data_IF_689518159578
#
_entry.id   IF_689518159578
#
_cell.length_a   1.000
_cell.length_b   1.000
_cell.length_c   1.000
_cell.angle_alpha   90.00
_cell.angle_beta   90.00
_cell.angle_gamma   90.00
#
_symmetry.space_group_name_H-M   'P 1'
#
loop_
_entity.id
_entity.type
_entity.pdbx_description
1 polymer ?
#
# COMPACT_ATOMS: atom_id res chain seq x y z
N UNK A 1 58.36 19.28 15.91
CA UNK A 1 59.58 18.31 15.72
C UNK A 1 59.17 16.91 15.86
N UNK A 2 59.43 15.64 15.02
CA UNK A 2 59.64 14.63 15.76
C UNK A 2 58.77 13.29 15.97
N UNK A 3 57.79 13.04 15.11
CA UNK A 3 57.77 11.77 13.99
C UNK A 3 58.22 10.44 15.05
N UNK A 4 57.42 9.49 14.86
CA UNK A 4 57.36 8.14 14.68
C UNK A 4 57.49 7.07 15.58
N UNK A 5 57.14 5.70 15.47
CA UNK A 5 57.65 4.31 15.82
C UNK A 5 56.73 3.49 15.73
N UNK A 6 56.63 2.32 15.19
CA UNK A 6 57.22 2.02 14.29
C UNK A 6 56.24 0.61 14.07
N UNK A 7 56.19 -0.01 12.68
CA UNK A 7 55.58 -1.23 12.27
C UNK A 7 56.83 -2.18 12.43
N UNK A 8 56.46 -3.70 12.49
CA UNK A 8 57.17 -4.81 11.73
C UNK A 8 56.62 -5.90 12.09
N UNK A 9 55.77 -6.63 10.87
CA UNK A 9 55.93 -8.37 10.47
C UNK A 9 56.37 -9.94 11.70
N UNK A 10 55.39 -10.33 11.00
CA UNK A 10 54.95 -11.54 10.49
C UNK A 10 55.84 -12.63 10.82
N UNK A 11 55.30 -13.68 10.93
CA UNK A 11 55.90 -15.65 10.42
C UNK A 11 54.71 -16.49 10.33
N UNK A 12 54.68 -17.02 9.87
CA UNK A 12 53.96 -18.66 9.71
C UNK A 12 55.14 -19.93 9.51
N UNK A 13 54.58 -20.59 9.77
CA UNK A 13 55.39 -22.15 9.50
C UNK A 13 54.75 -22.99 8.04
N UNK A 14 55.86 -23.24 7.49
CA UNK A 14 55.91 -23.73 6.28
C UNK A 14 56.77 -25.14 6.63
N UNK A 15 56.10 -26.12 6.51
CA UNK A 15 56.36 -27.64 5.91
C UNK A 15 55.81 -28.49 5.09
N UNK A 16 56.56 -28.44 3.77
CA UNK A 16 57.55 -29.81 3.11
C UNK A 16 56.53 -30.88 2.79
N UNK A 17 56.30 -30.57 1.89
CA UNK A 17 56.49 -31.97 0.29
C UNK A 17 56.67 -33.58 0.82
N UNK A 18 55.89 -33.99 0.26
CA UNK A 18 55.77 -35.41 -0.54
C UNK A 18 54.82 -35.47 -1.52
N UNK A 19 55.57 -35.49 -3.07
CA UNK A 19 55.38 -35.03 -4.15
C UNK A 19 54.77 -36.87 -4.64
N UNK A 20 53.54 -37.39 -5.15
CA UNK A 20 54.05 -38.76 -5.87
C UNK A 20 53.29 -38.00 -7.43
N UNK A 21 53.21 -38.17 -8.22
CA UNK A 21 52.62 -37.65 -10.02
C UNK A 21 52.31 -39.20 -10.30
N UNK A 22 51.31 -39.00 -10.55
CA UNK A 22 50.92 -39.85 -11.74
C UNK A 22 49.84 -39.52 -12.45
N UNK A 23 50.11 -38.92 -13.41
CA UNK A 23 50.02 -38.76 -15.10
C UNK A 23 48.36 -38.97 -14.76
N UNK A 24 47.32 -37.35 -15.43
CA UNK A 24 46.03 -37.44 -15.76
C UNK A 24 45.69 -38.18 -17.45
N UNK A 25 44.21 -38.36 -17.54
CA UNK A 25 44.21 -37.72 -18.88
C UNK A 25 42.67 -36.67 -18.44
N UNK A 26 42.63 -35.33 -18.63
CA UNK A 26 41.20 -34.68 -18.44
C UNK A 26 39.99 -34.99 -18.85
N UNK A 27 39.07 -34.58 -18.27
CA UNK A 27 37.62 -34.16 -18.44
C UNK A 27 37.05 -32.80 -17.69
N UNK A 28 36.66 -32.21 -18.93
CA UNK A 28 36.35 -30.45 -18.57
C UNK A 28 35.06 -30.52 -17.49
N UNK A 29 34.94 -29.84 -17.03
CA UNK A 29 34.00 -28.23 -16.82
C UNK A 29 32.42 -29.45 -16.11
N UNK A 30 32.67 -29.12 -14.16
CA UNK A 30 31.61 -29.63 -13.16
C UNK A 30 31.09 -27.95 -13.32
N UNK A 31 30.15 -27.53 -14.53
CA UNK A 31 29.15 -26.56 -14.24
C UNK A 31 28.65 -26.33 -13.16
N UNK A 32 28.16 -25.39 -12.03
CA UNK A 32 27.76 -25.12 -10.87
C UNK A 32 26.30 -25.13 -11.61
N UNK A 33 25.26 -25.96 -10.72
CA UNK A 33 24.20 -26.14 -11.38
C UNK A 33 23.08 -25.45 -9.94
N UNK A 34 22.83 -24.88 -9.90
CA UNK A 34 21.93 -23.92 -8.97
C UNK A 34 21.06 -24.81 -9.75
N UNK A 35 20.38 -25.12 -9.08
CA UNK A 35 19.05 -26.04 -9.39
C UNK A 35 17.73 -24.75 -9.96
N UNK A 36 17.38 -24.75 -11.17
CA UNK A 36 16.47 -23.94 -11.39
C UNK A 36 15.52 -25.02 -10.47
N UNK A 37 14.22 -24.38 -9.57
CA UNK A 37 13.47 -25.09 -9.27
C UNK A 37 12.22 -25.25 -10.49
N UNK A 38 12.08 -26.48 -11.29
CA UNK A 38 11.08 -26.80 -12.53
C UNK A 38 9.79 -25.68 -12.12
N UNK A 39 8.84 -25.36 -13.06
CA UNK A 39 7.90 -24.39 -12.87
C UNK A 39 6.67 -25.15 -12.04
N UNK A 40 6.71 -26.46 -11.89
CA UNK A 40 5.62 -27.31 -10.94
C UNK A 40 6.35 -27.19 -9.80
N UNK A 41 7.27 -27.21 -8.89
CA UNK A 41 7.80 -27.53 -7.96
C UNK A 41 7.80 -25.28 -7.43
N UNK A 42 7.54 -25.00 -8.35
CA UNK A 42 7.51 -22.87 -8.16
C UNK A 42 5.97 -23.15 -8.20
N UNK A 43 4.82 -23.63 -8.73
CA UNK A 43 3.33 -23.87 -8.85
C UNK A 43 3.02 -24.08 -7.60
N UNK A 44 3.78 -25.86 -6.84
CA UNK A 44 3.55 -26.30 -5.77
C UNK A 44 3.41 -24.95 -5.06
N UNK A 45 5.20 -24.56 -4.44
CA UNK A 45 5.23 -23.63 -3.47
C UNK A 45 4.19 -22.10 -3.34
N UNK A 46 3.71 -22.03 -4.47
CA UNK A 46 3.14 -20.46 -4.50
C UNK A 46 1.58 -21.05 -4.06
N UNK A 47 0.94 -22.54 -4.65
CA UNK A 47 -0.31 -22.88 -3.94
C UNK A 47 0.08 -22.70 -2.50
N UNK A 48 1.14 -23.41 -1.76
CA UNK A 48 1.02 -23.57 -0.96
C UNK A 48 1.18 -22.23 0.09
N UNK A 49 1.95 -21.41 -0.47
CA UNK A 49 1.92 -19.78 0.46
C UNK A 49 0.84 -19.33 0.58
N UNK A 50 -0.06 -19.64 -0.88
CA UNK A 50 -1.71 -19.10 -0.85
C UNK A 50 -2.76 -19.88 0.41
N UNK A 51 -2.33 -20.99 0.32
CA UNK A 51 -3.24 -21.88 1.36
C UNK A 51 -2.99 -21.11 2.63
N UNK A 52 -1.58 -21.02 3.42
CA UNK A 52 -0.80 -20.92 4.58
C UNK A 52 -2.03 -19.52 4.54
N UNK A 53 -1.34 -18.14 3.56
CA UNK A 53 -1.82 -17.16 3.85
C UNK A 53 -3.66 -17.09 3.52
N UNK A 54 -3.87 -17.87 3.23
CA UNK A 54 -5.75 -17.76 3.16
C UNK A 54 -6.01 -18.41 4.90
N UNK A 55 -4.74 -19.76 5.44
CA UNK A 55 -5.70 -20.67 6.46
C UNK A 55 -5.11 -19.05 7.82
N UNK A 56 -4.16 -18.23 7.50
CA UNK A 56 -3.88 -17.19 8.64
C UNK A 56 -4.73 -16.01 8.69
N UNK A 57 -5.38 -15.48 7.53
CA UNK A 57 -6.29 -14.64 7.28
C UNK A 57 -7.64 -15.15 7.60
N UNK A 58 -8.30 -16.35 7.70
CA UNK A 58 -9.00 -16.90 8.53
C UNK A 58 -9.03 -17.25 9.74
N UNK A 59 -7.90 -17.10 10.25
CA UNK A 59 -7.97 -17.08 11.79
C UNK A 59 -8.03 -15.72 12.16
N UNK A 60 -7.42 -14.61 11.47
CA UNK A 60 -7.38 -13.21 11.78
C UNK A 60 -9.27 -12.82 11.56
N UNK A 61 -9.73 -13.50 10.70
CA UNK A 61 -11.32 -12.99 10.29
C UNK A 61 -12.87 -13.89 11.73
N UNK A 62 -11.58 -15.03 11.89
CA UNK A 62 -12.62 -15.05 13.39
C UNK A 62 -12.01 -14.52 14.20
N UNK A 63 -11.05 -13.66 14.61
CA UNK A 63 -10.71 -13.01 16.41
C UNK A 63 -11.64 -12.13 16.25
N UNK A 64 -11.66 -11.46 14.90
CA UNK A 64 -12.33 -10.08 14.49
C UNK A 64 -14.12 -10.27 14.41
N UNK A 65 -14.56 -11.29 14.53
CA UNK A 65 -15.59 -11.88 13.76
C UNK A 65 -16.65 -10.79 14.92
N UNK A 66 -16.17 -11.25 15.98
CA UNK A 66 -16.99 -10.51 17.06
C UNK A 66 -16.96 -9.21 17.56
N UNK A 67 -15.91 -8.45 17.16
CA UNK A 67 -16.01 -7.39 17.02
C UNK A 67 -16.72 -6.19 16.01
N UNK A 68 -17.02 -5.03 16.81
CA UNK A 68 -18.15 -4.18 16.26
C UNK A 68 -17.64 -3.53 14.97
N UNK A 69 -18.83 -3.45 13.81
CA UNK A 69 -18.55 -3.50 12.68
C UNK A 69 -17.40 -2.10 12.22
N UNK A 70 -17.63 -1.07 13.24
CA UNK A 70 -16.70 -0.06 13.36
C UNK A 70 -16.26 0.74 11.85
N UNK A 71 -15.49 1.28 11.07
CA UNK A 71 -15.58 1.50 9.70
C UNK A 71 -16.66 0.66 8.79
N UNK A 72 -16.67 -0.37 8.80
CA UNK A 72 -17.51 -1.39 7.76
C UNK A 72 -18.74 -1.34 7.85
N UNK A 73 -19.04 -0.53 9.23
CA UNK A 73 -20.37 0.02 9.34
C UNK A 73 -20.89 0.87 7.90
N UNK A 74 -22.31 0.52 7.29
CA UNK A 74 -22.67 1.13 5.97
C UNK A 74 -22.48 3.21 6.10
N UNK A 75 -22.74 3.32 6.79
CA UNK A 75 -23.06 4.71 7.34
C UNK A 75 -21.02 5.47 7.60
N UNK A 76 -20.60 4.64 8.44
CA UNK A 76 -19.40 4.72 8.54
C UNK A 76 -18.39 4.52 7.37
N UNK A 77 -18.48 3.54 6.76
CA UNK A 77 -18.00 3.63 5.73
C UNK A 77 -17.97 5.14 4.56
N UNK A 78 -19.38 4.98 4.24
CA UNK A 78 -19.79 6.51 3.15
C UNK A 78 -18.71 7.54 4.12
N UNK A 79 -19.13 7.85 5.06
CA UNK A 79 -18.05 8.78 5.93
C UNK A 79 -17.26 8.95 5.26
N UNK A 80 -16.30 8.03 5.94
CA UNK A 80 -14.79 7.51 5.28
C UNK A 80 -14.52 8.03 3.73
N UNK A 81 -15.50 7.39 2.84
CA UNK A 81 -15.15 7.96 1.64
C UNK A 81 -15.66 9.16 0.99
N UNK A 82 -16.18 10.38 2.22
CA UNK A 82 -16.54 11.84 1.90
C UNK A 82 -14.97 11.98 2.65
N UNK A 83 -14.82 11.91 3.57
CA UNK A 83 -13.54 12.50 4.45
C UNK A 83 -12.40 12.29 3.40
N UNK A 84 -12.04 10.71 2.75
CA UNK A 84 -10.71 10.62 1.85
C UNK A 84 -11.12 11.39 0.76
N UNK A 85 -12.49 12.04 0.14
CA UNK A 85 -12.65 12.54 -1.22
C UNK A 85 -12.30 14.05 -0.71
N UNK A 86 -12.70 14.73 0.36
CA UNK A 86 -12.24 15.76 0.69
C UNK A 86 -10.67 16.37 0.27
N UNK A 87 -9.73 15.10 0.70
CA UNK A 87 -8.35 15.20 0.71
C UNK A 87 -8.09 15.32 -0.91
N UNK A 88 -8.52 14.23 -1.58
CA UNK A 88 -8.37 13.43 -2.89
C UNK A 88 -8.91 14.40 -4.33
N UNK A 89 -10.11 15.21 -3.77
CA UNK A 89 -11.19 15.96 -4.81
C UNK A 89 -11.65 16.71 -4.34
N UNK A 90 -11.28 17.35 -3.29
CA UNK A 90 -11.96 18.62 -2.89
C UNK A 90 -12.97 18.49 -2.77
N UNK A 91 -13.80 17.63 -2.56
CA UNK A 91 -15.17 17.49 -2.38
C UNK A 91 -16.16 16.01 -1.44
N UNK A 92 -16.99 16.48 -1.05
CA UNK A 92 -18.16 14.90 -0.02
C UNK A 92 -18.56 14.68 -0.87
N UNK A 93 -18.65 14.76 -2.16
CA UNK A 93 -19.25 14.03 -3.31
C UNK A 93 -18.63 12.49 -3.98
N UNK A 94 -18.07 12.03 -2.83
CA UNK A 94 -16.87 10.66 -3.64
C UNK A 94 -17.37 10.02 -4.75
N UNK A 95 -18.43 9.88 -5.24
CA UNK A 95 -19.02 9.10 -6.37
C UNK A 95 -18.93 10.25 -7.54
N UNK A 96 -18.61 11.98 -7.56
CA UNK A 96 -18.30 12.18 -9.29
C UNK A 96 -17.19 11.87 -9.50
N UNK A 97 -16.05 11.41 -8.92
CA UNK A 97 -14.83 10.43 -8.73
C UNK A 97 -14.17 9.56 -9.46
N UNK A 98 -15.84 8.86 -9.94
CA UNK A 98 -15.54 7.25 -10.42
C UNK A 98 -14.97 7.60 -12.38
N UNK A 99 -15.03 8.90 -12.52
CA UNK A 99 -14.43 9.25 -14.03
C UNK A 99 -13.74 10.36 -14.03
N UNK A 100 -12.76 10.95 -12.53
CA UNK A 100 -11.42 11.03 -12.39
C UNK A 100 -10.51 10.51 -13.02
N UNK A 101 -9.75 11.38 -14.16
CA UNK A 101 -8.34 11.07 -14.32
C UNK A 101 -7.99 12.12 -14.68
N UNK A 102 -6.50 12.23 -14.59
CA UNK A 102 -5.58 13.19 -14.88
C UNK A 102 -4.08 12.64 -14.19
N UNK A 103 -3.32 12.73 -14.99
CA UNK A 103 -1.57 12.97 -14.65
C UNK A 103 -1.44 14.19 -13.78
N UNK A 104 -1.16 14.43 -12.94
CA UNK A 104 -1.12 15.29 -11.92
C UNK A 104 0.37 15.72 -11.71
N UNK A 105 1.14 14.92 -12.93
CA UNK A 105 2.83 15.10 -12.84
C UNK A 105 3.77 14.78 -11.52
N UNK A 106 3.35 13.78 -10.86
CA UNK A 106 3.50 13.33 -9.52
C UNK A 106 4.21 11.93 -9.90
N UNK A 107 4.90 11.58 -10.58
CA UNK A 107 5.60 10.28 -11.86
C UNK A 107 4.54 9.26 -11.42
N UNK A 108 3.64 8.88 -11.09
CA UNK A 108 2.46 7.56 -11.48
C UNK A 108 2.14 7.43 -12.28
N UNK A 109 1.86 8.35 -13.77
CA UNK A 109 1.42 8.40 -14.81
C UNK A 109 -0.32 8.89 -14.62
N UNK A 110 -1.09 8.43 -14.97
CA UNK A 110 -2.64 8.86 -14.57
C UNK A 110 -2.91 8.37 -13.53
N UNK A 111 -3.43 9.23 -12.80
CA UNK A 111 -3.95 9.03 -11.22
C UNK A 111 -5.90 9.20 -11.94
N UNK A 112 -6.53 7.72 -11.30
CA UNK A 112 -8.06 8.05 -11.88
C UNK A 112 -8.95 7.29 -10.44
N UNK A 113 -10.35 7.73 -10.69
CA UNK A 113 -11.21 6.57 -9.88
C UNK A 113 -11.45 7.41 -8.45
N UNK A 114 -12.30 6.81 -7.91
CA UNK A 114 -12.72 6.64 -6.15
C UNK A 114 -11.44 7.29 -5.21
N UNK A 115 -10.70 6.73 -5.75
CA UNK A 115 -9.36 6.27 -4.67
C UNK A 115 -7.84 6.79 -5.36
N UNK A 116 -7.62 7.27 -6.60
CA UNK A 116 -6.87 7.49 -7.72
C UNK A 116 -6.06 6.45 -7.54
N UNK A 117 -6.68 5.47 -8.03
CA UNK A 117 -5.42 4.39 -9.20
C UNK A 117 -5.23 4.97 -10.16
N UNK A 118 -3.31 4.89 -10.00
CA UNK A 118 -2.56 4.99 -10.92
C UNK A 118 -1.85 4.32 -12.30
N UNK A 119 -1.80 4.20 -13.10
CA UNK A 119 -1.33 3.47 -14.16
C UNK A 119 0.43 3.12 -13.77
N UNK A 120 1.15 3.57 -13.35
CA UNK A 120 2.89 3.47 -12.26
C UNK A 120 2.87 2.91 -11.53
N UNK A 121 1.44 2.30 -11.03
CA UNK A 121 1.50 1.66 -9.21
C UNK A 121 0.79 0.34 -9.35
N UNK A 122 0.52 0.09 -10.62
CA UNK A 122 0.03 -1.53 -10.83
C UNK A 122 -1.62 -1.91 -10.35
N UNK A 123 -2.12 -0.84 -9.30
CA UNK A 123 -3.05 -1.31 -9.12
C UNK A 123 -4.45 -1.03 -10.15
N UNK A 124 -4.14 0.15 -10.88
CA UNK A 124 -4.66 0.50 -12.31
C UNK A 124 -5.11 -0.24 -13.24
N UNK A 125 -3.76 -1.05 -13.57
CA UNK A 125 -3.99 -2.19 -14.36
C UNK A 125 -4.59 -3.11 -13.81
N UNK A 126 -4.80 -3.50 -12.34
CA UNK A 126 -5.51 -4.68 -11.75
C UNK A 126 -6.74 -4.30 -11.73
N UNK A 127 -7.20 -3.29 -11.67
CA UNK A 127 -8.25 -2.94 -11.29
C UNK A 127 -9.00 -3.30 -13.38
N UNK A 128 -8.10 -2.83 -14.39
CA UNK A 128 -8.71 -3.08 -15.52
C UNK A 128 -8.79 -4.48 -15.99
N UNK A 129 -7.58 -5.12 -15.55
CA UNK A 129 -7.81 -7.12 -15.78
C UNK A 129 -9.08 -7.58 -15.23
N UNK A 130 -9.16 -6.81 -14.10
CA UNK A 130 -10.09 -7.69 -13.60
C UNK A 130 -11.65 -7.12 -13.95
N UNK A 131 -11.81 -5.97 -14.14
CA UNK A 131 -12.95 -5.72 -14.80
C UNK A 131 -13.11 -5.96 -16.29
N UNK A 132 -12.23 -6.93 -16.90
CA UNK A 132 -12.05 -7.34 -18.36
C UNK A 132 -12.30 -8.82 -18.40
N UNK A 133 -11.95 -9.41 -17.22
CA UNK A 133 -11.99 -10.82 -17.06
C UNK A 133 -13.70 -11.01 -16.74
N UNK A 134 -14.26 -10.05 -16.10
CA UNK A 134 -15.76 -10.16 -16.04
C UNK A 134 -16.68 -9.20 -16.56
N UNK A 135 -16.13 -8.75 -17.94
CA UNK A 135 -16.57 -7.76 -18.83
C UNK A 135 -16.01 -7.77 -20.15
N UNK A 136 -15.61 -9.06 -20.86
CA UNK A 136 -14.41 -8.67 -21.89
C UNK A 136 -14.99 -7.75 -23.07
N UNK A 137 -15.79 -7.42 -23.50
CA UNK A 137 -16.12 -6.34 -24.58
C UNK A 137 -16.29 -4.98 -23.80
N UNK A 138 -15.77 -4.74 -22.77
CA UNK A 138 -16.01 -3.33 -22.10
C UNK A 138 -14.90 -2.58 -22.76
N UNK A 139 -15.16 -1.05 -22.70
CA UNK A 139 -14.45 -0.17 -23.61
C UNK A 139 -12.98 0.18 -23.11
N UNK A 140 -12.33 -0.56 -22.15
CA UNK A 140 -10.73 -0.19 -21.58
C UNK A 140 -10.01 -1.56 -21.69
N UNK A 141 -10.60 -2.80 -22.15
CA UNK A 141 -9.81 -4.09 -22.66
C UNK A 141 -9.12 -3.68 -23.92
N UNK A 142 -9.16 -3.41 -24.71
CA UNK A 142 -7.90 -2.44 -25.59
C UNK A 142 -6.85 -1.78 -24.84
N UNK A 143 -6.51 -1.13 -23.78
CA UNK A 143 -5.73 -0.64 -23.42
C UNK A 143 -4.69 -1.53 -22.68
N UNK A 144 -5.43 -2.82 -22.10
CA UNK A 144 -4.16 -3.76 -21.23
C UNK A 144 -3.21 -4.15 -21.85
N UNK A 145 -2.64 -3.92 -23.03
CA UNK A 145 -1.54 -4.25 -23.72
C UNK A 145 -0.49 -3.38 -23.69
N UNK A 146 -1.03 -2.08 -23.60
CA UNK A 146 -0.15 -0.23 -23.37
C UNK A 146 -0.01 -0.15 -21.88
N UNK A 147 -0.98 -0.88 -21.30
CA UNK A 147 -1.24 -0.50 -19.29
C UNK A 147 -0.13 -1.32 -18.83
N UNK A 148 0.19 -2.90 -19.13
CA UNK A 148 1.15 -4.21 -18.84
C UNK A 148 2.47 -3.21 -18.97
N UNK A 149 2.76 -2.59 -20.40
CA UNK A 149 4.43 -1.67 -20.37
C UNK A 149 4.40 -0.68 -19.94
N UNK A 150 3.29 0.37 -19.44
CA UNK A 150 3.47 1.42 -18.85
C UNK A 150 3.83 1.18 -17.46
N UNK A 151 3.48 -0.10 -16.68
CA UNK A 151 3.07 -0.30 -15.09
C UNK A 151 4.66 -0.36 -14.75
N UNK A 152 5.15 0.62 -13.61
CA UNK A 152 5.65 1.05 -12.99
C UNK A 152 6.52 2.15 -13.26
N UNK A 153 5.70 3.15 -14.24
CA UNK A 153 6.64 3.84 -15.23
C UNK A 153 5.27 5.60 -15.40
N UNK A 154 6.04 6.47 -15.12
CA UNK A 154 5.00 7.85 -15.40
C UNK A 154 4.31 7.80 -17.09
N UNK A 155 5.14 6.58 -17.83
CA UNK A 155 4.92 7.01 -19.28
C UNK A 155 3.18 6.83 -19.81
N UNK A 156 2.87 7.31 -20.65
CA UNK A 156 1.46 7.40 -21.33
C UNK A 156 1.44 6.49 -22.78
N UNK A 157 2.66 5.91 -23.30
CA UNK A 157 2.96 5.57 -24.58
C UNK A 157 1.73 3.96 -24.51
N UNK A 158 0.97 4.47 -25.92
CA UNK A 158 0.09 3.67 -26.38
C UNK A 158 -1.01 3.82 -25.56
N UNK A 159 -1.34 4.65 -24.52
CA UNK A 159 -2.70 5.11 -23.76
C UNK A 159 -3.44 6.03 -24.39
N UNK A 160 -3.50 6.56 -26.16
CA UNK A 160 -4.31 7.78 -26.69
C UNK A 160 -5.56 7.83 -26.53
N UNK A 161 -6.46 8.36 -26.35
CA UNK A 161 -7.52 8.04 -25.93
C UNK A 161 -8.54 7.47 -24.37
N UNK A 162 -7.25 7.35 -24.07
CA UNK A 162 -7.58 6.14 -22.17
C UNK A 162 -8.18 6.91 -21.72
N UNK A 163 -7.87 8.53 -21.26
CA UNK A 163 -8.68 9.51 -20.07
C UNK A 163 -10.25 9.25 -20.69
N UNK A 164 -10.73 9.44 -22.08
CA UNK A 164 -11.94 9.52 -22.26
C UNK A 164 -12.51 7.94 -22.45
N UNK A 165 -12.02 7.02 -22.60
CA UNK A 165 -12.51 6.01 -22.84
C UNK A 165 -12.43 5.79 -21.25
N UNK A 166 -11.72 6.28 -20.30
CA UNK A 166 -12.37 5.82 -18.86
C UNK A 166 -13.18 6.75 -18.46
N UNK A 167 -13.85 8.11 -18.38
CA UNK A 167 -14.80 8.92 -18.42
C UNK A 167 -16.16 8.27 -18.89
N UNK A 168 -15.94 7.82 -20.40
CA UNK A 168 -17.19 6.98 -21.13
C UNK A 168 -17.49 5.44 -20.11
N UNK A 169 -16.48 4.99 -20.03
CA UNK A 169 -16.64 3.78 -18.89
C UNK A 169 -17.12 3.57 -17.24
N UNK A 170 -16.63 5.03 -17.05
CA UNK A 170 -17.22 5.39 -15.45
C UNK A 170 -18.66 5.59 -15.74
N UNK A 171 -19.28 5.84 -16.56
CA UNK A 171 -20.86 5.93 -17.28
C UNK A 171 -21.33 4.35 -16.61
N UNK A 172 -21.07 3.36 -16.86
CA UNK A 172 -21.52 1.82 -16.39
C UNK A 172 -21.11 1.93 -14.88
N UNK A 173 -22.80 0.90 -14.47
CA UNK A 173 -22.71 0.83 -13.29
C UNK A 173 -21.49 -0.46 -12.99
N UNK A 174 -21.07 -1.41 -13.94
CA UNK A 174 -20.00 -2.85 -13.80
C UNK A 174 -19.27 -2.00 -13.14
N UNK A 175 -18.42 -0.96 -14.16
CA UNK A 175 -17.40 -0.49 -13.90
C UNK A 175 -16.85 -0.11 -12.66
N UNK A 176 -18.15 1.02 -12.23
CA UNK A 176 -18.12 1.63 -11.01
C UNK A 176 -17.98 0.76 -9.81
N UNK A 177 -19.26 -0.56 -10.15
CA UNK A 177 -18.93 -1.65 -8.97
C UNK A 177 -17.55 -2.15 -8.81
N UNK A 178 -16.73 -2.00 -10.20
CA UNK A 178 -15.19 -2.66 -10.23
C UNK A 178 -14.36 -2.04 -9.69
N UNK A 179 -14.36 -0.53 -9.71
CA UNK A 179 -13.48 0.19 -8.56
C UNK A 179 -14.12 -0.14 -6.99
N UNK A 180 -14.98 -0.38 -6.43
CA UNK A 180 -15.48 -0.35 -5.46
C UNK A 180 -15.21 -1.29 -4.83
N UNK A 181 -15.16 -2.82 -6.00
CA UNK A 181 -14.77 -3.80 -5.55
C UNK A 181 -12.98 -3.81 -5.03
N UNK A 182 -12.34 -3.03 -5.69
CA UNK A 182 -10.96 -3.18 -5.86
C UNK A 182 -10.50 -2.48 -4.86
N UNK A 183 -11.38 -1.05 -4.46
CA UNK A 183 -11.02 -0.68 -2.79
C UNK A 183 -11.39 -1.16 -2.05
N UNK A 184 -12.23 -1.97 -2.18
CA UNK A 184 -12.24 -2.67 -1.18
C UNK A 184 -11.39 -3.92 -0.72
N UNK A 185 -11.33 -5.04 -1.82
CA UNK A 185 -10.20 -5.87 -1.69
C UNK A 185 -8.57 -5.51 -1.41
N UNK A 186 -8.01 -4.09 -1.77
CA UNK A 186 -6.75 -3.56 -1.38
C UNK A 186 -6.03 -2.66 -0.61
N UNK A 187 -7.38 -1.95 -0.50
CA UNK A 187 -6.85 -0.42 0.83
C UNK A 187 -8.19 -1.40 1.91
N UNK A 188 -9.71 -0.83 2.02
CA UNK A 188 -10.31 -1.02 2.54
C UNK A 188 -10.72 -1.96 4.10
N UNK A 189 -10.71 -2.77 3.10
CA UNK A 189 -11.19 -4.86 3.88
C UNK A 189 -9.45 -4.90 4.66
N UNK A 190 -8.46 -4.68 4.46
CA UNK A 190 -6.65 -5.24 4.96
C UNK A 190 -7.05 -4.11 5.81
N UNK A 191 -7.04 -2.76 5.44
CA UNK A 191 -7.27 -1.72 6.61
C UNK A 191 -7.91 -1.62 7.82
N UNK A 192 -8.84 -1.90 7.31
CA UNK A 192 -9.75 -2.16 8.60
C UNK A 192 -9.63 -3.62 9.45
N UNK A 193 -9.26 -4.49 8.65
CA UNK A 193 -9.40 -5.79 9.25
C UNK A 193 -7.84 -5.89 10.11
N UNK A 194 -6.78 -4.96 9.63
CA UNK A 194 -5.73 -4.85 10.65
C UNK A 194 -5.25 -3.75 11.99
N UNK A 195 -6.57 -2.55 11.72
CA UNK A 195 -7.02 -2.26 12.63
C UNK A 195 -7.40 -2.62 13.76
N UNK A 196 -8.78 -3.50 13.28
CA UNK A 196 -9.28 -3.92 14.55
C UNK A 196 -8.14 -5.48 15.14
N UNK A 197 -7.52 -5.72 14.41
CA UNK A 197 -6.21 -7.37 15.19
C UNK A 197 -5.55 -6.18 15.94
N UNK A 198 -4.99 -5.08 15.93
CA UNK A 198 -4.62 -3.96 16.50
C UNK A 198 -5.33 -3.05 18.07
N UNK A 199 -6.54 -3.50 17.79
CA UNK A 199 -7.61 -2.97 18.89
C UNK A 199 -7.76 -1.60 18.34
N UNK A 200 -7.67 -1.07 17.60
CA UNK A 200 -8.56 -0.03 17.30
C UNK A 200 -9.72 0.28 16.64
N UNK A 201 -10.04 1.29 17.75
CA UNK A 201 -11.50 1.71 17.00
C UNK A 201 -11.98 2.47 15.92
N UNK A 202 -13.15 3.06 15.14
CA UNK A 202 -13.37 3.28 14.43
C UNK A 202 -12.77 4.54 13.87
N UNK A 203 -12.10 5.60 14.39
CA UNK A 203 -11.31 6.47 14.18
C UNK A 203 -9.33 5.72 13.69
N UNK A 204 -9.46 4.81 14.01
CA UNK A 204 -7.90 4.00 13.99
C UNK A 204 -8.33 3.27 12.77
N UNK A 205 -9.33 2.64 12.47
CA UNK A 205 -9.70 2.21 10.95
C UNK A 205 -9.69 2.97 10.37
N UNK A 206 -10.14 4.01 10.12
CA UNK A 206 -10.30 5.34 9.24
C UNK A 206 -8.79 5.90 9.20
N UNK A 207 -7.99 6.04 9.94
CA UNK A 207 -6.67 6.55 10.19
C UNK A 207 -5.80 5.59 9.42
N UNK A 208 -5.88 4.18 8.98
CA UNK A 208 -4.97 2.53 8.66
C UNK A 208 -5.98 3.15 6.91
N UNK A 209 -7.01 3.19 6.66
CA UNK A 209 -7.37 3.35 5.39
C UNK A 209 -6.67 4.44 4.63
N UNK A 210 -7.18 5.94 5.23
CA UNK A 210 -6.57 6.63 5.00
C UNK A 210 -5.01 6.79 4.16
N UNK A 211 -4.23 6.48 5.44
CA UNK A 211 -2.83 5.85 5.25
C UNK A 211 -2.41 5.28 4.13
N UNK A 212 -3.30 3.73 3.54
CA UNK A 212 -3.40 2.65 2.90
C UNK A 212 -3.80 3.19 1.27
N UNK A 213 -4.37 4.28 1.75
CA UNK A 213 -4.85 5.05 0.06
C UNK A 213 -3.88 5.96 -0.34
N UNK A 214 -2.86 6.54 0.96
CA UNK A 214 -2.15 7.51 -0.19
C UNK A 214 -0.39 6.59 0.12
N UNK A 215 -0.59 5.81 0.66
CA UNK A 215 0.88 5.42 1.15
C UNK A 215 0.99 3.73 0.34
N UNK A 216 -0.32 3.66 -0.14
CA UNK A 216 0.12 1.47 -0.77
C UNK A 216 0.11 0.97 0.04
N UNK A 217 -0.66 -0.15 0.01
CA UNK A 217 -0.29 -1.68 0.71
C UNK A 217 1.33 -2.23 0.65
N UNK A 218 1.89 -1.43 0.39
CA UNK A 218 3.93 -2.05 0.17
C UNK A 218 4.28 -2.30 1.65
N UNK A 219 5.67 -2.63 1.55
CA UNK A 219 6.37 -3.26 2.58
C UNK A 219 7.18 -2.40 2.83
N UNK A 220 7.46 -1.64 2.07
CA UNK A 220 8.80 -0.12 1.75
C UNK A 220 8.86 0.66 3.28
N UNK A 221 9.67 1.49 3.79
CA UNK A 221 9.64 2.10 4.90
C UNK A 221 8.48 3.14 4.83
N UNK A 222 8.16 3.82 3.36
CA UNK A 222 6.86 4.96 3.60
C UNK A 222 5.86 4.65 3.02
N UNK A 223 5.69 3.24 3.17
CA UNK A 223 4.14 2.66 3.00
C UNK A 223 3.49 1.98 4.08
N UNK A 224 2.24 1.98 3.86
CA UNK A 224 1.88 1.59 4.95
C UNK A 224 2.14 0.44 6.17
N UNK A 225 2.28 -0.73 5.33
CA UNK A 225 3.02 -1.55 6.35
C UNK A 225 3.87 -0.91 7.19
N UNK A 226 5.58 -0.32 6.55
CA UNK A 226 6.45 0.39 7.06
C UNK A 226 6.03 1.38 8.04
N UNK A 227 5.17 2.15 8.03
CA UNK A 227 4.54 3.27 8.96
C UNK A 227 4.07 2.60 10.28
N UNK A 228 3.11 1.67 9.98
CA UNK A 228 2.84 0.56 11.27
C UNK A 228 3.88 0.46 12.03
N UNK A 229 4.94 -0.95 11.22
CA UNK A 229 5.78 -1.55 11.90
C UNK A 229 6.50 -0.18 12.58
N UNK A 230 6.92 0.86 12.21
CA UNK A 230 7.90 1.92 12.91
C UNK A 230 6.62 2.62 13.99
N UNK A 231 5.63 2.41 14.12
CA UNK A 231 4.41 3.24 15.24
C UNK A 231 4.85 2.11 16.34
N UNK A 232 4.84 0.66 15.44
CA UNK A 232 4.69 -0.62 16.56
C UNK A 232 6.15 -0.15 17.72
N UNK A 233 6.79 0.06 17.18
CA UNK A 233 8.32 -0.07 17.64
C UNK A 233 8.47 1.25 18.54
N UNK A 234 7.31 1.91 18.40
CA UNK A 234 7.38 3.73 19.84
C UNK A 234 6.29 3.15 20.89
N UNK A 235 5.14 2.61 20.11
CA UNK A 235 4.19 2.36 21.28
C UNK A 235 3.91 1.27 21.24
N UNK A 236 3.12 0.35 22.13
CA UNK A 236 2.69 -0.48 21.90
C UNK A 236 1.29 -0.33 21.61
N UNK A 237 0.38 -1.56 20.81
CA UNK A 237 -0.86 -2.02 20.55
C UNK A 237 -2.28 -1.74 21.46
N UNK A 238 -2.89 -0.98 21.04
CA UNK A 238 -4.17 -1.31 22.21
C UNK A 238 -4.44 -2.55 22.67
N UNK A 239 -4.35 -3.68 21.25
CA UNK A 239 -4.06 -5.47 21.98
C UNK A 239 -3.41 -5.46 22.54
N UNK A 240 -2.38 -4.98 22.70
CA UNK A 240 -1.06 -4.90 23.43
C UNK A 240 -1.67 -4.69 25.06
N UNK A 241 -2.57 -3.92 25.36
CA UNK A 241 -2.70 -3.29 26.88
C UNK A 241 -2.50 -1.44 26.04
N UNK A 242 -1.53 -1.42 25.05
CA UNK A 242 -1.29 0.38 24.96
C UNK A 242 -1.99 1.22 25.06
N UNK A 243 -2.34 2.61 24.93
CA UNK A 243 -3.04 3.86 24.90
C UNK A 243 -3.66 3.87 23.50
N UNK A 244 -4.64 3.55 22.49
CA UNK A 244 -5.04 3.95 21.41
C UNK A 244 -4.78 5.85 21.11
N UNK A 245 -5.08 6.28 21.82
CA UNK A 245 -4.70 7.77 21.66
C UNK A 245 -3.54 8.32 21.38
N UNK A 246 -2.88 7.34 22.25
CA UNK A 246 -0.98 7.46 22.40
C UNK A 246 -0.60 7.31 20.88
N UNK A 247 -1.11 5.45 20.81
CA UNK A 247 -0.22 4.95 19.28
C UNK A 247 -0.78 5.44 18.25
N UNK A 248 -2.26 6.19 18.02
CA UNK A 248 -2.58 6.97 16.68
C UNK A 248 -2.29 8.01 16.61
N UNK A 249 -1.65 8.79 17.81
CA UNK A 249 -0.95 10.24 17.76
C UNK A 249 0.28 10.01 17.15
N UNK A 250 1.50 9.23 17.53
CA UNK A 250 3.06 8.44 17.16
C UNK A 250 2.31 7.73 15.73
N UNK A 251 1.61 7.40 15.36
CA UNK A 251 1.43 6.93 13.93
C UNK A 251 0.99 8.33 12.52
N UNK A 252 0.29 9.19 13.66
CA UNK A 252 -0.04 10.47 12.20
C UNK A 252 1.32 11.02 12.10
N UNK A 253 2.37 11.24 13.58
CA UNK A 253 3.67 11.76 13.09
C UNK A 253 4.48 10.99 12.16
N UNK A 254 4.57 9.74 12.61
CA UNK A 254 5.12 8.62 11.59
C UNK A 254 4.43 9.37 10.06
N UNK A 255 3.97 9.02 9.82
CA UNK A 255 2.66 9.20 8.93
C UNK A 255 3.03 10.51 8.23
N UNK A 256 2.65 11.79 8.89
CA UNK A 256 3.48 13.14 8.66
C UNK A 256 4.61 13.35 8.26
N UNK A 257 5.57 12.38 8.81
CA UNK A 257 7.00 12.68 8.50
C UNK A 257 6.90 11.56 7.07
N UNK A 258 6.64 10.96 6.76
CA UNK A 258 6.58 10.17 5.72
C UNK A 258 6.11 10.75 4.09
N UNK A 259 5.10 11.50 4.81
CA UNK A 259 4.18 12.51 3.52
C UNK A 259 5.14 13.42 3.08
N UNK A 260 5.96 14.13 4.08
CA UNK A 260 7.18 15.03 3.97
C UNK A 260 8.61 14.64 2.91
N UNK A 261 8.72 13.36 2.98
CA UNK A 261 9.75 13.28 3.00
C UNK A 261 10.71 13.24 1.75
N UNK A 262 9.91 13.43 0.31
CA UNK A 262 10.05 13.72 -1.06
C UNK A 262 9.98 15.17 -0.97
N UNK A 263 8.99 16.08 -0.58
CA UNK A 263 8.50 17.42 -0.56
C UNK A 263 8.19 17.87 0.95
N UNK A 264 9.46 18.50 1.65
CA UNK A 264 9.16 19.14 3.00
C UNK A 264 7.70 20.17 2.64
N UNK A 265 7.71 20.69 1.74
CA UNK A 265 6.80 21.66 1.20
C UNK A 265 5.17 20.82 1.24
N UNK A 266 4.87 19.76 1.33
CA UNK A 266 3.73 18.78 0.91
C UNK A 266 2.76 19.41 2.14
N UNK A 267 1.84 19.38 1.61
CA UNK A 267 0.31 19.76 2.92
C UNK A 267 0.06 18.23 3.52
N UNK A 268 -0.20 18.83 4.64
CA UNK A 268 -0.62 17.49 5.40
C UNK A 268 -1.69 17.76 6.38
N UNK A 269 -2.66 18.51 5.61
CA UNK A 269 -4.32 19.16 6.50
C UNK A 269 -5.18 17.80 6.34
N UNK A 270 -5.01 17.12 5.67
CA UNK A 270 -5.44 15.30 5.61
C UNK A 270 -5.31 14.78 7.30
N UNK A 271 -4.02 15.05 7.94
CA UNK A 271 -3.59 14.74 8.86
C UNK A 271 -3.85 15.76 10.11
N UNK A 272 -3.60 17.33 9.85
CA UNK A 272 -3.42 17.98 10.65
C UNK A 272 -4.10 18.80 11.08
N UNK A 273 -5.65 18.61 10.36
CA UNK A 273 -7.00 19.63 10.74
C UNK A 273 -7.88 18.36 10.45
N UNK A 274 -7.75 17.42 10.40
CA UNK A 274 -8.79 16.38 10.21
C UNK A 274 -8.26 15.44 10.69
N UNK A 275 -7.59 14.39 11.11
CA UNK A 275 -7.70 13.26 11.69
C UNK A 275 -6.78 13.46 13.31
N UNK A 276 -6.24 14.18 12.93
CA UNK A 276 -5.59 14.64 14.67
C UNK A 276 -6.59 15.36 15.63
N UNK A 277 -7.14 16.35 14.70
CA UNK A 277 -8.74 16.80 15.44
C UNK A 277 -9.55 16.11 15.86
N UNK A 278 -9.96 15.03 15.15
CA UNK A 278 -10.51 13.67 15.80
C UNK A 278 -10.01 13.38 16.82
N UNK A 279 -9.12 13.04 16.76
CA UNK A 279 -8.10 12.30 17.70
C UNK A 279 -8.13 13.11 19.10
N UNK A 280 -8.33 14.39 19.02
CA UNK A 280 -7.72 15.28 20.00
C UNK A 280 -9.03 15.32 20.92
N UNK A 281 -10.25 15.77 19.83
CA UNK A 281 -11.52 15.57 20.52
C UNK A 281 -11.96 13.72 20.96
N UNK A 282 -11.35 13.25 21.27
CA UNK A 282 -11.49 11.96 21.72
C UNK A 282 -12.65 11.23 21.13
N UNK A 283 -12.46 11.48 19.63
CA UNK A 283 -13.57 10.90 18.52
C UNK A 283 -13.25 9.58 17.91
N UNK A 284 -12.99 8.70 19.17
CA UNK A 284 -12.35 7.60 18.56
C UNK A 284 -13.49 6.67 17.62
N UNK A 285 -14.57 6.55 18.23
CA UNK A 285 -15.99 6.18 17.69
C UNK A 285 -16.30 6.84 15.69
N UNK A 286 -15.24 7.68 15.66
CA UNK A 286 -15.98 8.83 15.05
C UNK A 286 -17.15 9.17 14.11
N UNK A 287 -18.21 9.50 15.81
CA UNK A 287 -19.55 9.94 15.44
C UNK A 287 -19.97 11.39 14.66
N UNK A 288 -20.68 11.82 14.25
CA UNK A 288 -21.21 12.88 13.74
C UNK A 288 -21.81 13.83 14.80
N UNK A 289 -21.54 15.24 14.47
CA UNK A 289 -21.20 16.37 13.28
C UNK A 289 -19.99 16.16 13.53
N UNK A 290 -19.38 15.90 12.35
CA UNK A 290 -17.81 16.24 11.99
C UNK A 290 -17.67 17.73 11.36
N UNK A 291 -17.07 17.80 11.95
CA UNK A 291 -16.39 19.26 11.02
C UNK A 291 -14.70 19.09 10.87
N UNK A 292 -14.50 19.44 9.47
CA UNK A 292 -12.53 19.27 9.50
C UNK A 292 -12.13 20.41 8.31
N UNK A 293 -10.97 20.46 7.90
CA UNK A 293 -10.46 21.20 7.45
C UNK A 293 -8.98 20.67 5.98
N UNK A 294 -9.34 20.79 5.23
CA UNK A 294 -8.02 20.65 4.50
C UNK A 294 -7.98 21.25 3.27
N UNK A 295 -6.89 21.44 2.59
CA UNK A 295 -6.04 22.48 1.95
C UNK A 295 -7.29 24.08 2.07
N UNK A 296 -7.21 24.56 2.94
CA UNK A 296 -7.82 25.45 3.33
C UNK A 296 -9.41 25.53 3.21
N UNK A 297 -10.15 24.69 2.71
CA UNK A 297 -11.18 23.77 3.00
C UNK A 297 -11.95 23.62 4.20
N UNK A 298 -13.31 24.06 3.97
CA UNK A 298 -13.78 23.40 5.61
C UNK A 298 -15.18 22.67 5.37
N UNK A 299 -14.99 21.10 6.03
CA UNK A 299 -16.14 20.30 5.22
C UNK A 299 -17.06 20.11 6.80
N UNK A 300 -18.07 19.94 6.26
CA UNK A 300 -19.12 19.28 7.46
C UNK A 300 -19.94 18.19 7.20
N UNK A 301 -20.43 17.26 7.81
CA UNK A 301 -21.31 16.34 7.94
C UNK A 301 -21.92 16.16 9.50
N UNK A 302 -23.14 16.34 9.21
CA UNK A 302 -24.38 16.49 10.30
C UNK A 302 -24.25 14.96 11.32
#
# INVERSE_FOLDING_TARGET
MKRAGCLLFATAPLLVTAAVYFVTPEHKDAQNTRGSTSAAEQARQDAKSHAERAAEQAADDELIADLPPGLAAPAKKELAQQIVASAENSTLHWRSAYGYIEDIGDGQGYTAGIIGFCTGTHDLLTLVERYTKAHPANGLARYLPALRKVDGTDSHEGLDGFPAAWRKEAGVTAFRAAQDSERDRVYFDPAVRLAKLDGLGTLGQFIYYDAMVLHGPGTSPDSFYGLRERAMREADLPSQGGSEKSYLDIFLDIRRTSMKSKNPDRDTTRIDTAQRRFLYDENLDLHTPLAWKVYGETYHVP
#
